data_IF_581495644427
#
_entry.id   IF_581495644427
#
_cell.length_a   1.000
_cell.length_b   1.000
_cell.length_c   1.000
_cell.angle_alpha   90.00
_cell.angle_beta   90.00
_cell.angle_gamma   90.00
#
_symmetry.space_group_name_H-M   'P 1'
#
loop_
_entity.id
_entity.type
_entity.pdbx_description
1 polymer ?
#
# COMPACT_ATOMS: atom_id res chain seq x y z
N UNK A 1 3.98 -5.40 25.00
CA UNK A 1 2.81 -4.09 25.20
C UNK A 1 1.64 -4.55 23.96
N UNK A 2 0.30 -4.00 25.05
CA UNK A 2 -0.85 -4.91 24.06
C UNK A 2 -0.76 -3.82 22.84
N UNK A 3 -0.80 -4.20 21.32
CA UNK A 3 -1.32 -3.46 19.76
C UNK A 3 -2.26 -3.06 20.25
N UNK A 4 -2.43 -1.46 20.56
CA UNK A 4 -3.92 -1.32 20.07
C UNK A 4 -4.45 -1.30 18.77
N UNK A 5 -5.86 -2.28 19.66
CA UNK A 5 -6.79 -2.42 18.51
C UNK A 5 -6.87 -1.44 17.79
N UNK A 6 -7.03 -1.26 16.30
CA UNK A 6 -7.84 0.31 15.84
C UNK A 6 -8.69 1.25 17.11
N UNK A 7 -8.44 2.50 17.36
CA UNK A 7 -9.39 2.55 17.90
C UNK A 7 -10.78 2.93 18.04
N UNK A 8 -11.17 2.27 16.68
CA UNK A 8 -12.38 2.14 16.68
C UNK A 8 -12.38 0.46 15.87
N UNK A 9 -12.99 -0.09 15.66
CA UNK A 9 -13.01 -1.21 14.88
C UNK A 9 -12.91 -0.82 13.31
N UNK A 10 -12.24 -1.15 12.50
CA UNK A 10 -12.26 -1.13 10.77
C UNK A 10 -13.49 -1.51 10.45
N UNK A 11 -14.61 -1.85 10.18
CA UNK A 11 -15.60 -2.65 9.98
C UNK A 11 -14.97 -2.58 8.16
N UNK A 12 -14.97 -4.20 8.01
CA UNK A 12 -14.74 -4.78 7.13
C UNK A 12 -16.16 -4.54 6.29
N UNK A 13 -15.76 -3.90 5.25
CA UNK A 13 -17.25 -3.32 4.10
C UNK A 13 -18.20 -4.49 3.99
N UNK A 14 -19.21 -4.32 4.24
CA UNK A 14 -19.96 -4.49 3.52
C UNK A 14 -20.77 -4.63 2.76
N UNK A 15 -20.71 -4.81 1.38
CA UNK A 15 -21.21 -4.28 -0.27
C UNK A 15 -22.83 -4.15 0.15
N UNK A 16 -23.62 -3.81 0.73
CA UNK A 16 -24.40 -3.02 1.00
C UNK A 16 -24.85 -2.05 -0.04
N UNK A 17 -26.04 -1.65 -0.38
CA UNK A 17 -26.97 -0.77 -1.25
C UNK A 17 -26.25 0.45 -1.49
N UNK A 18 -25.88 0.79 -0.25
CA UNK A 18 -25.12 2.29 -0.32
C UNK A 18 -23.93 2.50 -0.72
N UNK A 19 -22.82 1.43 -0.47
CA UNK A 19 -21.79 0.96 -1.12
C UNK A 19 -21.34 0.33 -2.71
N UNK A 20 -22.39 -0.36 -3.16
CA UNK A 20 -22.72 -0.38 -4.62
C UNK A 20 -22.69 0.41 -5.04
N UNK A 21 -23.34 1.52 -5.13
CA UNK A 21 -24.27 3.11 -5.59
C UNK A 21 -22.81 3.94 -5.83
N UNK A 22 -22.12 3.74 -4.63
CA UNK A 22 -20.61 4.81 -4.38
C UNK A 22 -19.60 4.09 -5.55
N UNK A 23 -19.76 2.59 -5.64
CA UNK A 23 -18.42 1.62 -6.34
C UNK A 23 -19.01 1.95 -8.01
N UNK A 24 -20.12 1.44 -7.54
CA UNK A 24 -20.78 1.73 -9.22
C UNK A 24 -20.71 3.16 -9.95
N UNK A 25 -20.81 4.03 -9.08
CA UNK A 25 -20.35 5.33 -9.81
C UNK A 25 -19.09 5.77 -10.55
N UNK A 26 -18.06 4.85 -9.72
CA UNK A 26 -16.39 4.63 -10.22
C UNK A 26 -16.35 3.71 -11.00
N UNK A 27 -17.66 2.42 -11.71
CA UNK A 27 -17.41 1.49 -12.34
C UNK A 27 -16.71 0.35 -11.91
N UNK A 28 -16.31 0.17 -10.24
CA UNK A 28 -16.19 -0.45 -9.36
C UNK A 28 -17.17 -1.60 -9.34
N UNK A 29 -17.00 -2.99 -9.73
CA UNK A 29 -18.23 -3.52 -9.13
C UNK A 29 -17.78 -4.63 -7.82
N UNK A 30 -18.44 -5.11 -7.07
CA UNK A 30 -18.30 -5.90 -5.78
C UNK A 30 -17.55 -7.02 -6.09
N UNK A 31 -16.34 -7.25 -5.57
CA UNK A 31 -15.35 -8.10 -5.48
C UNK A 31 -15.68 -9.88 -5.13
N UNK A 32 -15.24 -10.58 -6.08
CA UNK A 32 -15.78 -11.84 -5.15
C UNK A 32 -15.21 -12.11 -4.03
N UNK A 33 -15.87 -12.47 -2.98
CA UNK A 33 -15.34 -12.82 -1.32
C UNK A 33 -14.67 -13.97 -1.99
N UNK A 34 -13.58 -14.50 -1.45
CA UNK A 34 -12.97 -15.81 -1.42
C UNK A 34 -12.49 -16.00 -0.17
N UNK A 35 -12.48 -15.28 1.02
CA UNK A 35 -11.93 -15.65 2.43
C UNK A 35 -13.19 -15.25 3.41
N UNK A 36 -12.89 -16.28 4.17
CA UNK A 36 -14.43 -15.95 5.50
C UNK A 36 -13.76 -14.86 6.04
N UNK A 37 -15.03 -13.80 6.79
CA UNK A 37 -14.87 -12.90 7.30
C UNK A 37 -13.91 -12.30 8.46
N UNK A 38 -14.16 -13.30 9.60
CA UNK A 38 -13.82 -14.09 10.56
C UNK A 38 -12.39 -14.25 10.50
N UNK A 39 -11.99 -14.90 9.33
CA UNK A 39 -10.52 -15.27 9.36
C UNK A 39 -9.47 -14.26 8.91
N UNK A 40 -10.39 -13.13 7.82
CA UNK A 40 -9.81 -12.29 7.33
C UNK A 40 -9.75 -10.49 8.50
N UNK A 41 -10.59 -10.68 9.31
CA UNK A 41 -10.12 -9.98 10.74
C UNK A 41 -9.02 -10.66 11.60
N UNK A 42 -9.40 -12.05 11.50
CA UNK A 42 -7.86 -12.28 12.34
C UNK A 42 -6.75 -11.77 11.43
N UNK A 43 -6.44 -12.32 10.60
CA UNK A 43 -5.12 -11.58 9.78
C UNK A 43 -4.68 -10.40 9.82
N UNK A 44 -6.00 -9.71 9.51
CA UNK A 44 -5.80 -8.03 9.82
C UNK A 44 -5.23 -7.57 11.38
N UNK A 45 -5.98 -8.44 12.47
CA UNK A 45 -5.39 -7.89 13.61
C UNK A 45 -4.22 -8.39 13.88
N UNK A 46 -3.44 -9.77 12.95
CA UNK A 46 -1.85 -9.50 13.03
C UNK A 46 -1.00 -8.90 11.99
N UNK A 47 -1.48 -8.77 11.07
CA UNK A 47 -0.86 -7.43 10.22
C UNK A 47 -1.02 -5.98 10.85
N UNK A 48 -1.98 -5.85 11.70
CA UNK A 48 -1.46 -4.41 12.40
C UNK A 48 -0.69 -4.49 13.68
N UNK A 49 -0.36 -5.85 13.51
CA UNK A 49 0.72 -5.29 15.06
C UNK A 49 1.39 -5.64 14.35
N UNK A 50 2.27 -6.39 13.04
CA UNK A 50 3.59 -6.04 12.61
C UNK A 50 3.84 -4.32 11.89
N UNK A 51 2.36 -4.07 11.86
CA UNK A 51 2.57 -2.40 11.41
C UNK A 51 2.73 -1.70 12.38
N UNK A 52 2.25 -2.03 14.16
CA UNK A 52 2.16 -0.90 15.02
C UNK A 52 3.48 -1.04 15.42
N UNK A 53 4.56 -1.95 14.70
CA UNK A 53 6.15 -1.65 15.11
C UNK A 53 6.80 -0.40 14.65
N UNK A 54 6.36 0.23 13.71
CA UNK A 54 6.55 1.53 13.69
C UNK A 54 5.41 2.06 14.04
N UNK A 55 5.34 2.87 15.00
CA UNK A 55 4.15 3.68 15.35
C UNK A 55 3.15 4.98 14.40
N UNK A 56 4.54 5.59 14.07
CA UNK A 56 3.62 6.10 12.78
C UNK A 56 2.86 5.98 11.61
N UNK A 57 3.59 4.46 11.12
CA UNK A 57 2.78 3.81 10.06
C UNK A 57 1.49 3.35 10.79
N UNK A 58 1.28 2.55 12.06
CA UNK A 58 0.19 2.60 12.37
C UNK A 58 -0.90 3.24 12.58
N UNK A 59 -0.46 4.89 13.21
CA UNK A 59 -1.31 6.30 13.20
C UNK A 59 -1.79 6.39 11.79
N UNK A 60 -0.80 5.95 10.44
CA UNK A 60 -1.14 6.21 9.08
C UNK A 60 -2.36 5.62 8.92
N UNK A 61 -2.32 4.62 9.34
CA UNK A 61 -3.20 3.37 8.70
C UNK A 61 -4.76 3.62 9.67
N UNK A 62 -4.76 3.97 10.65
CA UNK A 62 -5.36 4.43 11.60
C UNK A 62 -6.54 5.58 11.26
N UNK A 63 -5.59 6.61 10.79
CA UNK A 63 -6.32 7.91 10.20
C UNK A 63 -6.55 7.90 9.18
N UNK A 64 -6.07 7.20 8.02
CA UNK A 64 -6.76 7.02 6.74
C UNK A 64 -7.46 6.34 6.04
N UNK A 65 -7.31 4.90 6.60
CA UNK A 65 -8.07 3.42 6.47
C UNK A 65 -9.80 3.47 7.49
N UNK A 66 -10.51 4.15 6.53
CA UNK A 66 -11.92 4.07 7.40
C UNK A 66 -12.54 2.62 6.67
N UNK A 67 -12.11 1.87 5.88
CA UNK A 67 -12.26 0.86 5.37
C UNK A 67 -11.78 -0.24 4.70
N UNK A 68 -11.34 -1.18 4.58
CA UNK A 68 -11.23 -2.47 4.45
C UNK A 68 -12.13 -3.39 3.17
N UNK A 69 -11.81 -2.94 1.97
CA UNK A 69 -12.57 -4.47 1.25
C UNK A 69 -11.94 -5.76 1.14
N UNK A 70 -12.04 -6.53 1.64
CA UNK A 70 -11.12 -8.15 0.98
C UNK A 70 -11.36 -8.36 -0.71
N UNK A 71 -10.70 -8.49 -1.10
CA UNK A 71 -10.74 -8.67 -2.62
C UNK A 71 -9.62 -10.17 -3.13
N UNK A 72 -10.85 -10.77 -3.85
CA UNK A 72 -9.95 -12.64 -4.55
C UNK A 72 -8.65 -12.11 -4.81
N UNK A 73 -7.83 -12.97 -4.61
CA UNK A 73 -6.64 -13.37 -5.56
C UNK A 73 -6.90 -14.11 -6.40
N UNK A 74 -6.10 -14.32 -7.73
CA UNK A 74 -6.37 -15.06 -8.41
C UNK A 74 -5.27 -15.95 -8.53
N UNK A 75 -4.19 -15.69 -7.97
CA UNK A 75 -2.94 -16.45 -7.24
C UNK A 75 -2.09 -16.22 -6.24
N UNK A 76 -1.22 -17.06 -5.85
CA UNK A 76 -0.64 -17.05 -4.90
C UNK A 76 0.59 -15.98 -4.65
N UNK A 77 0.87 -15.94 -6.12
CA UNK A 77 2.69 -15.22 -6.80
C UNK A 77 2.20 -13.89 -6.83
N UNK A 78 1.20 -13.04 -6.80
CA UNK A 78 0.43 -11.57 -7.03
C UNK A 78 -0.07 -10.92 -5.74
N UNK A 79 0.25 -9.91 -5.36
CA UNK A 79 -0.72 -9.67 -4.35
C UNK A 79 -1.49 -8.56 -5.50
N UNK A 80 -3.04 -8.54 -5.09
CA UNK A 80 -3.69 -7.85 -5.44
C UNK A 80 -4.16 -6.91 -4.70
N UNK A 81 -3.98 -5.37 -4.43
CA UNK A 81 -3.90 -4.62 -3.61
C UNK A 81 -4.56 -3.12 -4.70
N UNK A 82 -5.10 -2.56 -4.32
CA UNK A 82 -5.65 -1.28 -5.43
C UNK A 82 -6.38 0.13 -3.98
N UNK A 83 -5.77 0.91 -4.42
CA UNK A 83 -7.13 2.27 -3.87
C UNK A 83 -7.00 2.93 -4.91
N UNK A 84 -8.37 4.14 -4.90
CA UNK A 84 -8.54 4.81 -5.65
C UNK A 84 -8.76 5.85 -5.07
N UNK A 85 -8.52 6.83 -6.24
CA UNK A 85 -8.25 8.54 -5.12
C UNK A 85 -9.59 9.13 -4.99
N UNK A 86 -10.83 8.39 -5.86
CA UNK A 86 -11.92 8.97 -6.42
C UNK A 86 -13.25 8.56 -4.76
N UNK A 87 -12.24 7.71 -4.07
CA UNK A 87 -12.67 6.99 -3.10
C UNK A 87 -12.02 7.27 -1.73
N UNK A 88 -11.37 8.75 -1.28
CA UNK A 88 -10.97 8.25 -0.32
C UNK A 88 -11.08 7.43 1.03
N UNK A 89 -10.13 7.16 2.23
CA UNK A 89 -10.10 6.27 3.09
C UNK A 89 -11.06 4.93 2.83
N UNK A 90 -10.82 4.43 1.67
CA UNK A 90 -10.91 2.92 1.74
C UNK A 90 -9.96 2.29 0.73
N UNK A 91 -9.47 0.96 0.73
CA UNK A 91 -8.92 0.55 0.07
C UNK A 91 -9.10 -1.05 0.04
N UNK A 92 -8.64 -1.69 -1.29
CA UNK A 92 -8.98 -3.02 -1.84
C UNK A 92 -7.69 -3.95 -1.25
N UNK A 93 -7.89 -5.02 -0.73
CA UNK A 93 -6.60 -6.07 -0.47
C UNK A 93 -7.24 -7.06 -0.42
N UNK A 94 -5.93 -7.94 -1.20
CA UNK A 94 -5.85 -9.22 -1.33
C UNK A 94 -6.14 -9.89 -0.58
N UNK A 95 -7.01 -10.92 -0.32
CA UNK A 95 -6.79 -12.22 0.57
C UNK A 95 -6.59 -13.33 0.23
N UNK A 96 -5.35 -14.08 0.54
CA UNK A 96 -4.91 -15.16 0.39
C UNK A 96 -6.14 -16.37 1.15
N UNK A 97 -6.16 -17.01 0.43
CA UNK A 97 -6.48 -18.53 1.27
C UNK A 97 -5.55 -19.09 2.52
N UNK A 98 -5.86 -19.44 3.70
CA UNK A 98 -5.12 -20.50 4.69
C UNK A 98 -4.39 -21.07 3.89
N UNK A 99 -4.73 -22.68 3.22
CA UNK A 99 -3.94 -22.62 2.38
C UNK A 99 -3.04 -22.76 1.42
N UNK A 100 -2.79 -21.27 1.62
CA UNK A 100 -1.85 -20.35 0.44
C UNK A 100 -0.29 -20.12 1.13
N UNK A 101 -0.64 -20.76 2.43
CA UNK A 101 0.90 -20.95 3.20
C UNK A 101 1.62 -19.23 3.01
N UNK A 102 1.50 -17.97 2.31
CA UNK A 102 1.30 -16.74 2.19
C UNK A 102 2.60 -16.46 3.75
N UNK A 103 3.45 -15.68 3.73
CA UNK A 103 4.08 -14.94 4.70
C UNK A 103 3.10 -14.09 5.31
N UNK A 104 2.84 -14.02 6.36
CA UNK A 104 2.11 -13.18 7.14
C UNK A 104 1.99 -11.90 7.14
N UNK A 105 3.60 -11.11 6.89
CA UNK A 105 4.18 -10.25 6.20
C UNK A 105 3.32 -9.37 5.71
N UNK A 106 2.81 -9.98 4.43
CA UNK A 106 2.12 -9.57 3.06
C UNK A 106 0.96 -8.51 3.17
N UNK A 107 0.12 -9.80 4.25
CA UNK A 107 -1.00 -8.52 4.74
C UNK A 107 -0.59 -7.19 4.76
N UNK A 108 0.26 -6.91 5.73
CA UNK A 108 0.86 -5.96 6.44
C UNK A 108 1.55 -4.78 5.38
N UNK A 109 2.11 -5.78 4.95
CA UNK A 109 2.73 -4.51 3.23
C UNK A 109 1.76 -4.16 2.77
N UNK A 110 0.53 -4.95 2.05
CA UNK A 110 -0.17 -4.58 1.18
C UNK A 110 -1.13 -3.22 2.18
N UNK A 111 -1.69 -3.38 3.09
CA UNK A 111 -2.42 -2.47 3.92
C UNK A 111 -1.88 -1.27 3.99
N UNK A 112 -0.31 -1.31 4.17
CA UNK A 112 0.79 -0.26 4.17
C UNK A 112 0.54 0.58 2.99
N UNK A 113 0.89 -0.28 1.62
CA UNK A 113 1.11 0.02 0.66
C UNK A 113 -0.50 1.34 -0.20
N UNK A 114 -1.35 0.43 0.06
CA UNK A 114 -2.54 1.08 0.13
C UNK A 114 -2.51 2.28 1.01
N UNK A 115 -2.13 2.04 2.20
CA UNK A 115 -2.80 3.52 3.06
C UNK A 115 -1.47 4.68 2.00
N UNK A 116 -0.14 4.16 1.79
CA UNK A 116 0.71 5.65 1.33
C UNK A 116 0.38 6.28 0.62
N UNK A 117 -0.73 5.32 -1.01
CA UNK A 117 -1.41 5.63 -1.77
C UNK A 117 -2.24 6.43 -1.18
N UNK A 118 -2.83 6.39 -0.40
CA UNK A 118 -4.31 7.14 -0.07
C UNK A 118 -3.40 8.67 0.09
N UNK A 119 -2.54 8.47 1.32
CA UNK A 119 -2.16 9.70 1.98
C UNK A 119 -1.52 10.72 0.74
N UNK A 120 -0.54 10.27 -0.23
CA UNK A 120 -0.05 11.17 -1.26
C UNK A 120 -1.38 11.16 -2.16
N UNK A 121 -2.13 10.83 -2.23
CA UNK A 121 -3.37 11.37 -3.23
C UNK A 121 -3.73 12.27 -2.65
N UNK A 122 -4.37 12.04 -1.25
CA UNK A 122 -4.88 13.38 -0.47
C UNK A 122 -3.97 14.78 0.05
N UNK A 123 -2.52 14.30 0.08
CA UNK A 123 -1.54 15.25 0.01
C UNK A 123 -1.74 16.32 -1.64
N UNK A 124 -1.79 15.64 -2.61
CA UNK A 124 -2.29 16.18 -4.03
C UNK A 124 -3.33 16.85 -4.60
N UNK A 125 -4.37 16.43 -3.37
CA UNK A 125 -5.88 17.14 -3.13
C UNK A 125 -5.43 18.68 -3.37
N UNK A 126 -4.24 19.18 -2.21
CA UNK A 126 -3.99 20.21 -1.80
C UNK A 126 -2.64 20.69 -2.29
N UNK A 127 -1.84 19.86 -2.69
CA UNK A 127 -0.43 19.87 -2.84
C UNK A 127 0.17 19.34 -3.96
N UNK A 128 -0.55 20.27 -5.55
CA UNK A 128 -0.13 19.36 -6.64
C UNK A 128 1.72 18.98 -6.82
N UNK A 129 1.70 17.87 -6.90
CA UNK A 129 3.35 17.16 -7.11
C UNK A 129 3.73 16.85 -8.39
N UNK A 130 2.76 16.89 -9.56
CA UNK A 130 2.96 16.72 -10.75
C UNK A 130 2.29 17.89 -11.78
N UNK A 131 3.42 17.95 -12.36
CA UNK A 131 2.46 19.58 -13.56
C UNK A 131 1.58 19.08 -14.97
N UNK A 132 1.31 17.69 -15.00
CA UNK A 132 0.32 16.85 -16.19
C UNK A 132 0.52 17.42 -17.70
N UNK A 133 2.54 17.39 -17.81
CA UNK A 133 2.53 17.27 -19.08
C UNK A 133 2.12 15.86 -20.02
N UNK A 134 1.82 15.20 -19.00
CA UNK A 134 1.38 13.40 -19.74
C UNK A 134 3.28 12.62 -19.86
N UNK A 135 3.94 13.18 -19.29
CA UNK A 135 5.38 12.22 -19.80
C UNK A 135 5.37 11.04 -19.10
N UNK A 136 5.84 10.02 -19.53
CA UNK A 136 5.55 8.90 -19.11
C UNK A 136 6.99 8.42 -19.15
N UNK A 137 7.46 7.67 -18.22
CA UNK A 137 9.06 6.67 -18.02
C UNK A 137 8.63 5.67 -17.71
N UNK A 138 9.33 4.64 -17.79
CA UNK A 138 9.66 3.10 -17.57
C UNK A 138 9.28 3.06 -16.26
N UNK A 139 8.74 2.27 -15.40
CA UNK A 139 8.55 1.98 -14.09
C UNK A 139 9.30 0.21 -13.84
N UNK A 140 9.72 0.18 -12.91
CA UNK A 140 10.72 -1.24 -12.80
C UNK A 140 10.15 -2.07 -12.38
N UNK A 141 8.63 -1.72 -11.42
CA UNK A 141 8.25 -2.71 -10.36
C UNK A 141 6.93 -3.39 -11.63
N UNK A 142 6.38 -2.19 -12.17
CA UNK A 142 5.35 -2.64 -13.28
C UNK A 142 5.40 -3.44 -14.68
N UNK A 143 6.95 -3.02 -14.82
CA UNK A 143 7.26 -3.79 -16.69
C UNK A 143 7.08 -3.13 -17.31
N UNK A 144 6.74 -1.79 -17.47
CA UNK A 144 5.57 -0.77 -18.86
C UNK A 144 5.81 0.92 -18.30
N UNK A 145 5.89 1.25 -19.18
CA UNK A 145 5.46 2.96 -19.54
C UNK A 145 4.30 2.94 -17.67
N UNK A 146 4.53 4.64 -17.57
CA UNK A 146 3.75 4.67 -16.34
C UNK A 146 3.71 6.27 -16.25
N UNK A 147 2.90 7.02 -16.20
CA UNK A 147 2.59 8.77 -15.84
C UNK A 147 3.84 8.87 -14.69
N UNK A 148 4.53 9.79 -14.53
CA UNK A 148 4.80 10.56 -13.60
C UNK A 148 4.11 10.45 -12.17
N UNK A 149 3.09 10.63 -12.02
CA UNK A 149 2.40 10.69 -10.92
C UNK A 149 2.24 9.01 -9.90
N UNK A 150 2.32 8.27 -11.21
CA UNK A 150 2.28 6.97 -10.89
C UNK A 150 3.27 6.20 -10.55
N UNK A 151 4.66 7.09 -11.38
CA UNK A 151 6.32 6.67 -10.51
C UNK A 151 6.42 7.03 -9.11
N UNK A 152 6.16 8.96 -8.72
CA UNK A 152 6.23 9.51 -7.69
C UNK A 152 5.80 8.49 -6.71
N UNK A 153 4.36 8.22 -6.86
CA UNK A 153 3.14 7.63 -5.89
C UNK A 153 4.46 6.17 -5.70
N UNK A 154 4.53 5.22 -6.77
CA UNK A 154 5.66 4.25 -6.60
C UNK A 154 7.12 4.39 -5.78
N UNK A 155 7.48 5.22 -6.22
CA UNK A 155 8.84 5.43 -5.63
C UNK A 155 8.58 5.64 -3.57
N UNK A 156 7.58 6.67 -2.86
CA UNK A 156 7.10 7.28 -2.14
C UNK A 156 6.48 6.33 -1.29
N UNK A 157 5.35 5.18 -2.04
CA UNK A 157 5.19 4.10 -0.93
C UNK A 157 5.94 2.89 -1.07
N UNK A 158 7.24 2.46 -2.03
CA UNK A 158 8.51 1.64 -1.75
C UNK A 158 8.88 2.22 -0.70
N UNK A 159 9.31 3.63 -0.39
CA UNK A 159 10.37 4.11 0.76
C UNK A 159 9.87 3.72 1.90
N UNK A 160 8.50 4.13 2.23
CA UNK A 160 7.82 4.34 3.14
C UNK A 160 7.97 2.53 3.92
N UNK A 161 8.08 1.46 2.49
CA UNK A 161 7.45 0.25 2.89
C UNK A 161 8.97 -0.44 3.70
N UNK A 162 9.74 0.04 2.62
CA UNK A 162 10.82 -0.27 3.25
C UNK A 162 11.45 0.31 4.63
N UNK A 163 11.33 1.08 4.61
CA UNK A 163 11.83 1.87 5.92
C UNK A 163 10.91 1.01 7.52
N UNK A 164 9.86 0.41 6.96
CA UNK A 164 8.79 -0.01 8.02
C UNK A 164 9.68 -1.93 7.90
N UNK A 165 9.99 -2.26 6.83
CA UNK A 165 9.97 -3.34 6.19
C UNK A 165 12.07 -3.93 7.25
N UNK A 166 12.95 -2.86 7.27
CA UNK A 166 14.01 -2.57 7.77
C UNK A 166 14.37 -2.97 9.22
N UNK A 167 13.00 -1.90 9.79
CA UNK A 167 13.10 -1.66 11.31
C UNK A 167 12.04 -3.39 11.87
N UNK A 168 11.06 -3.66 11.33
CA UNK A 168 10.61 -5.14 11.30
C UNK A 168 11.52 -6.11 11.64
N UNK A 169 12.62 -6.46 10.70
CA UNK A 169 13.33 -7.59 10.19
C UNK A 169 14.54 -7.46 11.26
N UNK A 170 14.90 -6.38 11.77
CA UNK A 170 16.05 -5.85 12.57
C UNK A 170 15.28 -6.48 14.43
N UNK A 171 13.70 -6.36 14.22
CA UNK A 171 13.31 -6.62 15.65
C UNK A 171 13.20 -8.50 16.05
N UNK A 172 12.96 -8.62 16.65
CA UNK A 172 12.61 -10.27 17.22
C UNK A 172 11.26 -10.92 17.41
N UNK A 173 10.44 -9.96 16.23
CA UNK A 173 9.21 -10.20 15.81
C UNK A 173 9.20 -11.41 14.59
N UNK A 174 10.47 -10.47 13.42
CA UNK A 174 10.36 -11.28 12.56
C UNK A 174 11.12 -12.70 12.71
N UNK A 175 10.54 -13.52 11.67
CA UNK A 175 11.22 -15.03 11.65
C UNK A 175 11.17 -15.64 10.41
N UNK A 176 12.16 -16.61 9.78
CA UNK A 176 11.62 -18.09 9.43
C UNK A 176 11.37 -17.06 8.07
N UNK A 177 10.46 -17.70 7.24
CA UNK A 177 9.69 -17.31 6.23
C UNK A 177 9.43 -15.54 5.52
N UNK A 178 8.98 -15.24 7.34
CA UNK A 178 8.37 -13.30 7.11
C UNK A 178 9.51 -12.94 6.96
N UNK A 179 10.95 -12.93 7.57
CA UNK A 179 12.08 -12.50 7.74
C UNK A 179 12.92 -12.41 6.43
N UNK A 180 12.81 -13.57 5.67
CA UNK A 180 13.07 -13.85 4.14
C UNK A 180 12.64 -13.05 3.30
N UNK A 181 11.37 -12.88 3.03
CA UNK A 181 10.12 -12.43 2.48
C UNK A 181 10.58 -10.58 2.51
N UNK A 182 10.81 -10.45 3.91
CA UNK A 182 11.09 -8.85 4.57
C UNK A 182 12.68 -8.56 3.63
N UNK A 183 13.60 -9.14 3.69
CA UNK A 183 14.99 -9.25 3.05
C UNK A 183 14.89 -8.70 1.80
N UNK A 184 14.07 -10.23 1.00
CA UNK A 184 14.04 -9.68 -0.19
C UNK A 184 13.23 -8.60 -0.60
N UNK A 185 12.44 -8.18 -0.15
CA UNK A 185 11.41 -7.07 -0.80
C UNK A 185 12.28 -5.93 -0.26
N UNK A 186 13.04 -5.85 0.81
CA UNK A 186 14.43 -4.69 0.99
C UNK A 186 15.42 -4.47 -0.37
N UNK A 187 16.03 -5.58 -0.56
CA UNK A 187 16.53 -5.52 -2.27
C UNK A 187 16.01 -5.44 -2.94
N UNK A 188 14.96 -5.75 -3.45
CA UNK A 188 13.95 -4.91 -4.56
C UNK A 188 14.02 -3.92 -5.00
N UNK A 189 13.43 -3.34 -3.88
CA UNK A 189 12.94 -2.28 -3.75
C UNK A 189 14.06 -1.39 -3.63
N UNK A 190 15.27 -1.83 -3.24
CA UNK A 190 16.56 -0.90 -3.55
C UNK A 190 17.15 -0.61 -4.77
N UNK A 191 16.83 -1.64 -5.58
CA UNK A 191 17.27 -2.19 -6.61
C UNK A 191 16.47 -1.33 -8.02
N UNK A 192 14.93 -1.71 -8.04
CA UNK A 192 13.79 -0.98 -8.60
C UNK A 192 14.03 0.59 -8.31
N UNK A 193 14.23 1.10 -7.20
CA UNK A 193 14.26 2.86 -6.99
C UNK A 193 15.87 3.07 -7.14
N UNK A 194 16.96 2.39 -7.46
CA UNK A 194 17.86 2.77 -8.11
C UNK A 194 17.49 3.12 -9.43
N UNK A 195 16.84 2.19 -10.54
CA UNK A 195 16.65 2.40 -11.69
C UNK A 195 16.17 3.55 -11.88
N UNK A 196 15.70 4.35 -10.91
CA UNK A 196 14.61 5.71 -11.00
C UNK A 196 15.51 6.86 -10.77
N UNK A 197 17.06 6.80 -9.95
CA UNK A 197 17.70 7.81 -9.38
C UNK A 197 17.49 9.78 -10.23
N UNK A 198 17.28 9.44 -11.33
CA UNK A 198 17.15 10.68 -12.03
C UNK A 198 15.65 11.03 -12.02
N UNK A 199 15.05 10.18 -11.26
CA UNK A 199 13.26 10.83 -11.64
C UNK A 199 13.42 11.99 -10.85
N UNK A 200 14.13 13.08 -9.89
CA UNK A 200 14.11 14.08 -9.63
C UNK A 200 14.00 15.09 -10.52
N UNK A 201 14.93 14.78 -11.56
CA UNK A 201 15.07 15.87 -12.64
C UNK A 201 13.77 15.54 -13.57
N UNK A 202 13.18 15.17 -13.75
CA UNK A 202 12.01 15.13 -14.82
C UNK A 202 11.27 16.65 -14.20
N UNK A 203 11.10 16.74 -15.65
CA UNK A 203 10.26 18.54 -16.22
C UNK A 203 8.75 18.33 -15.30
N UNK A 204 7.91 17.29 -15.60
CA UNK A 204 6.70 17.16 -15.24
C UNK A 204 6.71 17.50 -13.49
N UNK A 205 7.51 17.43 -13.14
CA UNK A 205 7.45 17.78 -11.50
C UNK A 205 7.20 19.08 -10.79
N UNK A 206 6.18 19.13 -10.19
CA UNK A 206 6.12 20.48 -9.68
C UNK A 206 7.65 20.70 -8.89
N UNK A 207 7.67 22.31 -8.45
CA UNK A 207 8.55 22.67 -7.20
C UNK A 207 8.41 21.74 -6.03
N UNK A 208 7.44 21.37 -5.12
CA UNK A 208 6.98 20.85 -4.44
C UNK A 208 7.55 19.10 -4.64
N UNK A 209 7.11 18.57 -6.01
CA UNK A 209 7.41 17.40 -6.18
C UNK A 209 9.12 16.76 -6.79
N UNK A 210 9.46 17.96 -7.05
CA UNK A 210 10.90 17.74 -7.48
C UNK A 210 11.82 17.85 -5.27
N UNK A 211 11.19 18.45 -4.50
CA UNK A 211 12.00 18.28 -3.50
C UNK A 211 11.31 16.86 -2.83
N UNK A 212 10.45 16.67 -2.74
CA UNK A 212 9.15 14.55 -2.55
C UNK A 212 10.41 13.86 -3.44
N UNK A 213 10.53 13.97 -4.59
CA UNK A 213 11.22 13.48 -5.43
C UNK A 213 12.91 13.20 -5.01
N UNK A 214 13.19 14.23 -4.95
CA UNK A 214 14.86 13.76 -4.40
C UNK A 214 14.86 13.30 -3.15
N UNK A 215 14.08 13.62 -2.36
CA UNK A 215 14.09 13.16 -1.03
C UNK A 215 13.72 11.28 -0.67
N UNK A 216 13.34 11.34 -1.84
CA UNK A 216 12.76 9.79 -2.08
C UNK A 216 14.28 8.91 -2.70
N UNK A 217 14.50 9.48 -3.45
CA UNK A 217 15.54 8.95 -4.68
C UNK A 217 17.05 8.72 -3.97
N UNK A 218 17.37 9.81 -2.77
CA UNK A 218 18.39 9.40 -2.00
C UNK A 218 18.99 8.42 -1.42
#
# INVERSE_FOLDING_TARGET
MSGAAFGRPVPLERFDTLMLARYGAIGLREPKPTVDANHFQTELAQAMRLIDVVPAAGEAVRSLVWSITPVGVESRDYDTGYSDPALPFSIFIGAHAVSDQVPSIRLAEGVLHETMHLQLSLIEDSVPLVGGSGESRYSPWQKRERPTQGLLHGIYVFRVVQDWLRVIAAGPIMAGVDLAHAQLRISQIDEECAELIDFAASDDLTPEGRILAAALVD
#
